data_IF_179565331034
#
_entry.id   IF_179565331034
#
_cell.length_a   1.000
_cell.length_b   1.000
_cell.length_c   1.000
_cell.angle_alpha   90.00
_cell.angle_beta   90.00
_cell.angle_gamma   90.00
#
_symmetry.space_group_name_H-M   'P 1'
#
loop_
_entity.id
_entity.type
_entity.pdbx_description
1 polymer ?
#
# COMPACT_ATOMS: atom_id res chain seq x y z
N UNK A 1 20.23 -132.06 26.65
CA UNK A 1 20.76 -131.86 25.68
C UNK A 1 21.44 -131.06 24.96
N UNK A 2 22.46 -130.69 24.99
CA UNK A 2 23.47 -131.63 23.92
C UNK A 2 23.31 -130.71 22.52
N UNK A 3 24.47 -130.46 22.40
CA UNK A 3 25.18 -130.16 21.06
C UNK A 3 24.79 -128.70 20.14
N UNK A 4 25.84 -128.46 19.53
CA UNK A 4 26.19 -127.30 18.70
C UNK A 4 26.55 -127.57 17.24
N UNK A 5 26.11 -127.18 16.18
CA UNK A 5 27.17 -127.29 14.74
C UNK A 5 26.72 -125.64 14.24
N UNK A 6 27.49 -125.10 13.93
CA UNK A 6 28.55 -125.46 12.36
C UNK A 6 28.05 -125.66 11.02
N UNK A 7 28.32 -124.56 10.26
CA UNK A 7 29.30 -123.62 9.89
C UNK A 7 29.16 -123.36 8.19
N UNK A 8 29.41 -122.47 7.22
CA UNK A 8 30.53 -121.28 6.62
C UNK A 8 30.04 -120.40 6.19
N UNK A 9 31.46 -119.18 6.40
CA UNK A 9 30.66 -118.49 6.14
C UNK A 9 31.04 -118.25 3.99
N UNK A 10 30.81 -117.42 3.57
CA UNK A 10 31.34 -116.54 2.32
C UNK A 10 31.03 -114.91 3.08
N UNK A 11 32.40 -114.47 2.97
CA UNK A 11 32.36 -112.99 3.31
C UNK A 11 32.31 -112.29 1.70
N UNK A 12 32.03 -110.89 1.89
CA UNK A 12 32.30 -109.75 0.85
C UNK A 12 31.70 -108.17 2.16
N UNK A 13 33.34 -108.11 1.76
CA UNK A 13 33.59 -106.57 2.49
C UNK A 13 32.60 -105.39 2.29
N UNK A 14 32.56 -104.36 2.55
CA UNK A 14 33.30 -103.43 2.96
C UNK A 14 33.23 -102.56 5.14
N UNK A 15 34.13 -102.28 4.93
CA UNK A 15 34.00 -101.16 6.07
C UNK A 15 33.70 -100.12 5.49
N UNK A 16 33.14 -98.66 5.72
CA UNK A 16 33.88 -98.11 7.12
C UNK A 16 33.16 -96.44 6.83
N UNK A 17 32.08 -96.45 7.95
CA UNK A 17 32.64 -94.72 8.20
C UNK A 17 32.60 -93.83 7.13
N UNK A 18 31.30 -92.40 7.21
CA UNK A 18 31.42 -91.11 6.34
C UNK A 18 31.25 -90.27 7.88
N UNK A 19 32.43 -89.53 7.95
CA UNK A 19 32.61 -88.38 8.81
C UNK A 19 31.52 -87.04 7.79
N UNK A 20 30.81 -86.76 9.01
CA UNK A 20 29.98 -85.51 8.68
C UNK A 20 31.18 -84.10 7.71
N UNK A 21 30.53 -83.93 6.80
CA UNK A 21 30.94 -82.89 6.01
C UNK A 21 29.88 -82.57 5.27
N UNK A 22 29.39 -80.92 6.51
CA UNK A 22 28.09 -79.99 6.35
C UNK A 22 28.37 -79.65 5.16
N UNK A 23 28.03 -80.29 3.91
CA UNK A 23 27.25 -79.48 2.56
C UNK A 23 26.10 -78.65 2.85
N UNK A 24 25.99 -77.58 3.31
CA UNK A 24 24.88 -76.79 3.65
C UNK A 24 24.31 -77.12 2.46
N UNK A 25 22.94 -77.52 1.82
CA UNK A 25 22.05 -77.42 0.54
C UNK A 25 21.67 -76.24 0.18
N UNK A 26 22.29 -75.69 -1.59
CA UNK A 26 21.73 -74.35 -2.01
C UNK A 26 19.76 -74.55 -1.66
N UNK A 27 19.71 -72.95 -1.07
CA UNK A 27 18.51 -72.98 -0.75
C UNK A 27 17.25 -73.40 -2.38
N UNK A 28 16.85 -74.21 -2.18
CA UNK A 28 16.05 -74.70 -2.88
C UNK A 28 15.53 -73.68 -3.63
N UNK A 29 14.79 -73.97 -5.08
CA UNK A 29 13.97 -73.25 -5.62
C UNK A 29 12.97 -72.54 -5.14
N UNK A 30 12.31 -73.05 -3.93
CA UNK A 30 11.22 -72.24 -3.40
C UNK A 30 11.47 -71.33 -2.53
N UNK A 31 12.74 -71.32 -1.85
CA UNK A 31 13.26 -70.49 -1.08
C UNK A 31 13.94 -69.37 -1.42
N UNK A 32 14.60 -69.15 -3.11
CA UNK A 32 14.81 -68.29 -4.17
C UNK A 32 14.05 -67.84 -4.51
N UNK A 33 13.06 -68.34 -4.78
CA UNK A 33 11.91 -67.63 -5.68
C UNK A 33 10.57 -67.04 -4.36
N UNK A 34 11.12 -67.25 -3.06
CA UNK A 34 10.10 -66.51 -1.99
C UNK A 34 10.93 -64.83 -1.56
N UNK A 35 12.48 -65.14 -1.66
CA UNK A 35 13.37 -64.30 -1.64
C UNK A 35 13.23 -62.88 -2.89
N UNK A 36 12.99 -63.95 -4.01
CA UNK A 36 12.58 -62.91 -5.01
C UNK A 36 10.85 -61.92 -4.72
N UNK A 37 10.20 -62.87 -4.39
CA UNK A 37 8.84 -62.30 -4.33
C UNK A 37 8.55 -61.15 -3.13
N UNK A 38 9.74 -61.39 -2.21
CA UNK A 38 9.65 -60.13 -1.54
C UNK A 38 10.86 -58.98 -2.02
N UNK A 39 11.65 -58.97 -2.81
CA UNK A 39 12.32 -58.10 -3.46
C UNK A 39 11.36 -57.14 -4.49
N UNK A 40 10.64 -58.03 -4.99
CA UNK A 40 9.65 -57.42 -6.19
C UNK A 40 8.55 -56.48 -5.62
N UNK A 41 8.09 -56.95 -4.07
CA UNK A 41 7.22 -55.81 -3.40
C UNK A 41 7.79 -54.73 -2.69
N UNK A 42 9.06 -54.69 -2.37
CA UNK A 42 9.76 -53.75 -2.02
C UNK A 42 10.03 -52.39 -2.86
N UNK A 43 10.84 -52.72 -4.18
CA UNK A 43 11.20 -52.16 -5.00
C UNK A 43 10.27 -51.37 -6.25
N UNK A 44 10.29 -50.71 -6.37
CA UNK A 44 9.88 -49.33 -7.40
C UNK A 44 8.72 -49.68 -7.94
N UNK A 45 7.41 -49.23 -7.33
CA UNK A 45 5.99 -48.45 -7.78
C UNK A 45 5.64 -47.38 -7.61
N UNK A 46 6.40 -46.31 -7.69
CA UNK A 46 5.91 -45.30 -7.57
C UNK A 46 5.51 -45.26 -8.94
N UNK A 47 4.01 -45.62 -9.16
CA UNK A 47 3.27 -46.57 -9.95
C UNK A 47 3.12 -44.71 -10.74
N UNK A 48 3.07 -44.71 -12.01
CA UNK A 48 2.32 -43.82 -13.04
C UNK A 48 0.94 -42.01 -12.54
N UNK A 49 0.32 -43.21 -11.53
CA UNK A 49 -1.13 -42.36 -10.80
C UNK A 49 -0.45 -41.08 -9.86
N UNK A 50 0.85 -41.96 -9.17
CA UNK A 50 1.30 -40.49 -8.07
C UNK A 50 1.46 -39.65 -9.64
N UNK A 51 2.46 -39.96 -10.37
CA UNK A 51 2.84 -38.75 -10.84
C UNK A 51 1.50 -37.93 -11.48
N UNK A 52 0.92 -38.52 -12.20
CA UNK A 52 -0.38 -37.79 -12.27
C UNK A 52 -1.37 -37.02 -11.76
N UNK A 53 -1.48 -37.64 -10.36
CA UNK A 53 -1.82 -36.82 -9.44
C UNK A 53 -0.95 -35.49 -9.02
N UNK A 54 -0.10 -35.19 -8.35
CA UNK A 54 0.89 -34.34 -8.85
C UNK A 54 0.85 -33.16 -9.50
N UNK A 55 0.78 -33.29 -10.64
CA UNK A 55 0.55 -32.92 -11.83
C UNK A 55 -0.96 -32.07 -11.95
N UNK A 56 -1.76 -33.04 -11.53
CA UNK A 56 -3.40 -32.76 -11.11
C UNK A 56 -3.29 -31.41 -10.03
N UNK A 57 -2.44 -31.66 -9.16
CA UNK A 57 -2.18 -30.83 -8.11
C UNK A 57 -1.53 -29.83 -8.27
N UNK A 58 -0.74 -29.66 -9.12
CA UNK A 58 -0.04 -28.16 -9.72
C UNK A 58 -0.92 -27.50 -10.71
N UNK A 59 -2.23 -28.03 -11.68
CA UNK A 59 -3.02 -27.55 -12.48
C UNK A 59 -4.18 -26.84 -11.42
N UNK A 60 -4.40 -27.39 -10.04
CA UNK A 60 -5.59 -26.71 -9.77
C UNK A 60 -4.66 -25.08 -8.84
N UNK A 61 -3.21 -25.87 -8.53
CA UNK A 61 -2.72 -24.58 -7.88
C UNK A 61 -2.46 -23.60 -8.93
N UNK A 62 -2.06 -23.65 -10.32
CA UNK A 62 -2.05 -22.56 -10.96
C UNK A 62 -3.05 -21.97 -11.31
N UNK A 63 -4.39 -23.06 -11.59
CA UNK A 63 -5.69 -22.33 -11.81
C UNK A 63 -5.76 -21.27 -10.73
N UNK A 64 -5.69 -21.70 -9.44
CA UNK A 64 -5.77 -20.87 -8.37
C UNK A 64 -4.96 -19.70 -7.79
N UNK A 65 -3.71 -19.47 -8.75
CA UNK A 65 -2.73 -18.53 -8.46
C UNK A 65 -3.23 -17.60 -9.72
N UNK A 66 -3.34 -17.89 -10.70
CA UNK A 66 -3.53 -17.33 -11.89
C UNK A 66 -5.20 -16.44 -11.68
N UNK A 67 -6.71 -17.03 -10.56
CA UNK A 67 -7.13 -16.56 -10.37
C UNK A 67 -7.11 -15.39 -8.82
N UNK A 68 -6.35 -15.70 -8.35
CA UNK A 68 -5.89 -14.97 -7.56
C UNK A 68 -5.32 -13.37 -7.85
N UNK A 69 -4.25 -13.43 -8.87
CA UNK A 69 -3.67 -12.83 -9.64
C UNK A 69 -4.72 -12.03 -10.47
N UNK A 70 -5.43 -12.33 -10.63
CA UNK A 70 -6.89 -11.24 -11.70
C UNK A 70 -7.49 -10.47 -10.65
N UNK A 71 -8.06 -11.18 -9.68
CA UNK A 71 -8.39 -10.14 -8.85
C UNK A 71 -7.83 -9.32 -8.37
N UNK A 72 -6.26 -9.45 -7.55
CA UNK A 72 -5.34 -8.54 -7.31
C UNK A 72 -5.10 -7.25 -8.30
N UNK A 73 -4.90 -7.91 -9.83
CA UNK A 73 -4.83 -6.52 -10.71
C UNK A 73 -6.28 -6.04 -10.59
N UNK A 74 -7.24 -6.25 -10.61
CA UNK A 74 -8.80 -5.91 -10.36
C UNK A 74 -8.76 -5.01 -9.13
N UNK A 75 -8.31 -5.44 -7.93
CA UNK A 75 -8.22 -4.83 -7.05
C UNK A 75 -7.00 -3.17 -7.03
N UNK A 76 -6.26 -3.42 -7.55
CA UNK A 76 -5.24 -2.58 -8.33
C UNK A 76 -5.68 -1.49 -8.97
N UNK A 77 -6.05 -1.61 -10.18
CA UNK A 77 -6.70 -1.01 -10.95
C UNK A 77 -7.91 -0.53 -10.69
N UNK A 78 -8.75 -0.76 -9.74
CA UNK A 78 -9.73 -0.20 -8.73
C UNK A 78 -9.20 0.96 -8.03
N UNK A 79 -8.73 0.90 -6.89
CA UNK A 79 -7.53 1.75 -6.17
C UNK A 79 -6.92 2.82 -6.99
N UNK A 80 -6.23 2.69 -8.12
CA UNK A 80 -5.42 3.70 -8.98
C UNK A 80 -6.61 4.56 -9.93
N UNK A 81 -8.23 4.02 -9.64
CA UNK A 81 -9.17 4.84 -10.51
C UNK A 81 -9.73 5.52 -9.28
N UNK A 82 -9.76 5.46 -8.06
CA UNK A 82 -10.25 5.50 -7.01
C UNK A 82 -9.69 6.86 -6.27
N UNK A 83 -7.90 6.56 -6.31
CA UNK A 83 -7.09 7.60 -6.12
C UNK A 83 -6.99 9.03 -7.26
N UNK A 84 -7.47 8.49 -8.80
CA UNK A 84 -7.53 9.43 -9.29
C UNK A 84 -8.75 10.36 -9.79
N UNK A 85 -9.88 9.94 -8.79
CA UNK A 85 -10.88 10.36 -8.66
C UNK A 85 -10.82 11.16 -7.35
N UNK A 86 -10.42 11.12 -6.36
CA UNK A 86 -10.06 11.33 -5.02
C UNK A 86 -8.79 12.66 -5.26
N UNK A 87 -7.90 12.70 -6.00
CA UNK A 87 -6.99 14.02 -6.92
C UNK A 87 -7.68 14.56 -7.27
N UNK A 88 -8.50 14.67 -8.12
CA UNK A 88 -9.35 15.48 -9.16
C UNK A 88 -10.51 16.12 -8.03
N UNK A 89 -11.01 15.82 -7.20
CA UNK A 89 -12.00 16.57 -6.44
C UNK A 89 -11.20 17.39 -4.94
N UNK A 90 -9.63 16.73 -4.72
CA UNK A 90 -9.03 17.85 -3.86
C UNK A 90 -8.30 18.99 -4.60
N UNK A 91 -7.84 19.15 -6.19
CA UNK A 91 -7.33 20.14 -7.06
C UNK A 91 -8.77 20.94 -7.22
N UNK A 92 -9.97 20.16 -7.28
CA UNK A 92 -11.48 21.97 -7.64
C UNK A 92 -11.73 21.83 -6.45
N UNK A 93 -11.36 21.51 -5.42
CA UNK A 93 -11.35 22.35 -3.72
C UNK A 93 -10.39 22.92 -3.61
N UNK A 94 -9.23 22.73 -3.63
CA UNK A 94 -7.79 23.60 -3.83
C UNK A 94 -8.55 24.89 -4.62
N UNK A 95 -8.36 24.80 -5.58
CA UNK A 95 -8.81 25.58 -6.94
C UNK A 95 -9.93 26.80 -6.50
N UNK A 96 -11.18 26.15 -5.73
CA UNK A 96 -12.15 26.89 -5.25
C UNK A 96 -11.53 27.92 -3.93
N UNK A 97 -10.83 27.51 -3.17
CA UNK A 97 -10.35 28.23 -1.92
C UNK A 97 -9.02 29.08 -2.67
N UNK A 98 -8.39 29.06 -3.47
CA UNK A 98 -7.64 29.61 -4.02
C UNK A 98 -8.64 31.39 -4.58
N UNK A 99 -9.00 30.86 -5.11
CA UNK A 99 -10.50 31.88 -5.95
C UNK A 99 -10.70 32.62 -5.05
N UNK A 100 -11.45 31.76 -3.68
CA UNK A 100 -11.66 32.87 -2.82
C UNK A 100 -11.35 33.80 -2.44
N UNK A 101 -9.62 33.01 -1.72
CA UNK A 101 -8.68 33.74 -0.66
C UNK A 101 -8.68 35.02 -1.84
N UNK A 102 -8.29 34.97 -3.30
CA UNK A 102 -7.63 35.60 -4.25
C UNK A 102 -8.96 36.56 -4.03
N UNK A 103 -9.88 36.72 -3.72
CA UNK A 103 -10.97 37.56 -4.35
C UNK A 103 -11.24 38.14 -3.07
N UNK A 104 -11.03 37.24 -1.55
CA UNK A 104 -10.99 38.56 -0.32
C UNK A 104 -9.78 39.13 -0.31
N UNK A 105 -8.37 39.11 -0.69
CA UNK A 105 -7.57 39.76 -0.74
C UNK A 105 -7.54 40.86 -1.68
N UNK A 106 -8.14 40.66 -2.57
CA UNK A 106 -8.59 41.96 -3.67
C UNK A 106 -9.30 42.77 -3.18
N UNK A 107 -10.57 42.47 -2.36
CA UNK A 107 -11.60 43.45 -1.69
C UNK A 107 -11.00 44.30 -0.23
N UNK A 108 -9.66 43.00 0.43
CA UNK A 108 -9.23 44.07 1.08
C UNK A 108 -8.26 44.73 1.25
N UNK A 109 -7.65 44.80 -0.07
CA UNK A 109 -6.77 45.98 -0.51
C UNK A 109 -7.38 47.00 -1.33
N UNK A 110 -8.37 46.95 -2.05
CA UNK A 110 -9.29 48.05 -2.31
C UNK A 110 -9.71 48.73 -1.14
N UNK A 111 -10.53 47.98 0.03
CA UNK A 111 -11.14 49.04 0.77
C UNK A 111 -9.81 49.69 1.94
N UNK A 112 -8.58 49.01 1.85
CA UNK A 112 -7.31 49.62 2.40
C UNK A 112 -7.25 50.98 1.91
N UNK A 113 -7.11 50.60 0.40
CA UNK A 113 -6.88 51.92 -0.63
C UNK A 113 -8.06 53.14 -0.14
N UNK A 114 -9.17 52.80 -0.47
CA UNK A 114 -10.28 53.57 0.05
C UNK A 114 -10.17 54.10 1.13
N UNK A 115 -9.44 53.66 2.93
CA UNK A 115 -9.58 54.11 3.93
C UNK A 115 -8.38 55.02 4.16
N UNK A 116 -7.33 54.97 2.85
CA UNK A 116 -5.97 55.30 2.92
C UNK A 116 -5.84 57.32 2.07
N UNK A 117 -7.16 57.01 1.08
CA UNK A 117 -7.49 57.68 0.50
C UNK A 117 -8.62 58.83 1.23
N UNK A 118 -9.44 58.25 1.99
CA UNK A 118 -10.33 58.97 3.10
C UNK A 118 -9.56 59.91 4.53
N UNK A 119 -8.47 58.75 4.93
CA UNK A 119 -7.47 60.16 5.45
C UNK A 119 -6.34 60.76 4.80
N UNK A 120 -6.15 60.64 3.34
CA UNK A 120 -5.58 61.92 3.00
C UNK A 120 -6.54 62.72 2.99
N UNK A 121 -7.79 62.63 2.27
CA UNK A 121 -8.47 64.10 2.04
C UNK A 121 -8.74 64.25 3.06
N UNK A 122 -9.13 63.53 4.19
CA UNK A 122 -9.06 64.23 6.08
C UNK A 122 -8.05 65.23 6.11
N UNK A 123 -7.38 64.61 6.20
CA UNK A 123 -5.54 65.24 6.60
C UNK A 123 -5.77 66.58 5.15
N UNK A 124 -5.94 66.47 4.37
CA UNK A 124 -5.82 68.02 3.47
C UNK A 124 -6.87 68.72 3.97
N UNK A 125 -8.60 68.39 3.75
CA UNK A 125 -9.46 69.17 4.40
C UNK A 125 -8.73 70.07 5.94
N UNK A 126 -8.38 69.49 6.95
CA UNK A 126 -7.69 70.09 8.22
C UNK A 126 -6.60 71.12 7.96
N UNK A 127 -5.86 70.61 6.69
CA UNK A 127 -4.89 71.26 6.92
C UNK A 127 -5.09 72.18 5.37
N UNK A 128 -6.23 72.74 4.93
CA UNK A 128 -6.77 73.96 4.12
C UNK A 128 -7.55 74.93 5.22
N UNK A 129 -8.39 73.92 6.32
CA UNK A 129 -9.36 74.82 7.11
C UNK A 129 -7.90 75.57 8.29
N UNK A 130 -7.05 74.56 8.48
CA UNK A 130 -6.14 75.68 9.13
C UNK A 130 -5.40 76.51 8.48
N UNK A 131 -5.23 76.67 7.62
CA UNK A 131 -4.47 77.90 6.93
C UNK A 131 -5.66 78.77 7.30
N UNK A 132 -7.26 78.43 6.47
CA UNK A 132 -7.97 79.91 6.48
C UNK A 132 -8.39 80.17 7.84
N UNK A 133 -8.02 79.26 9.27
CA UNK A 133 -8.43 80.02 10.57
C UNK A 133 -7.04 80.63 11.02
N UNK A 134 -5.47 80.05 10.16
CA UNK A 134 -4.71 81.35 10.64
C UNK A 134 -4.54 82.45 9.96
N UNK A 135 -5.17 82.92 8.27
CA UNK A 135 -5.15 83.48 7.70
C UNK A 135 -5.45 84.84 7.77
N UNK A 136 -4.47 86.23 8.25
CA UNK A 136 -5.38 87.87 8.25
C UNK A 136 -5.99 88.07 7.25
N UNK A 137 -7.12 87.93 7.91
CA UNK A 137 -8.42 88.59 6.69
C UNK A 137 -8.68 89.87 6.71
N UNK A 138 -7.92 90.64 8.01
CA UNK A 138 -8.04 92.16 7.59
C UNK A 138 -7.76 92.61 6.43
N UNK A 139 -6.34 92.21 6.04
CA UNK A 139 -5.73 92.59 5.09
C UNK A 139 -5.91 92.45 3.22
N UNK A 140 -7.58 91.45 3.02
CA UNK A 140 -8.15 90.90 2.26
C UNK A 140 -9.03 92.46 2.12
N UNK A 141 -9.33 92.00 0.41
CA UNK A 141 -10.71 93.19 -0.06
C UNK A 141 -11.99 92.75 0.59
N UNK A 142 -13.06 93.70 0.68
CA UNK A 142 -13.97 93.40 1.61
C UNK A 142 -14.68 92.43 0.99
N UNK A 143 -14.71 92.05 0.20
CA UNK A 143 -15.70 91.25 -0.77
C UNK A 143 -15.08 89.56 0.05
N UNK A 144 -14.19 89.71 -0.18
CA UNK A 144 -12.98 88.50 0.51
C UNK A 144 -13.42 88.12 1.75
N UNK A 145 -12.89 89.44 2.56
CA UNK A 145 -13.25 89.22 4.12
C UNK A 145 -14.31 88.62 4.77
N UNK A 146 -15.15 89.06 3.99
CA UNK A 146 -16.66 88.33 4.55
C UNK A 146 -16.79 87.04 4.07
N UNK A 147 -16.05 86.62 2.61
CA UNK A 147 -15.98 85.45 2.56
C UNK A 147 -15.33 84.37 3.56
N UNK A 148 -14.15 84.70 3.98
CA UNK A 148 -13.19 84.18 4.86
C UNK A 148 -13.81 84.39 6.34
N UNK A 149 -14.27 85.32 6.85
CA UNK A 149 -14.80 85.02 8.15
C UNK A 149 -15.84 84.56 8.19
N UNK A 150 -16.86 84.43 7.25
CA UNK A 150 -18.41 83.60 7.05
C UNK A 150 -17.48 81.87 7.23
N UNK A 151 -16.45 81.43 6.15
CA UNK A 151 -15.62 80.22 6.37
C UNK A 151 -15.03 79.90 7.34
N UNK A 152 -14.58 80.24 8.13
CA UNK A 152 -13.67 80.47 9.63
C UNK A 152 -15.06 80.40 10.73
N UNK A 153 -16.28 81.05 10.62
CA UNK A 153 -17.14 80.33 11.09
C UNK A 153 -18.12 79.40 11.08
N UNK A 154 -17.86 78.52 9.72
CA UNK A 154 -18.72 77.12 9.43
C UNK A 154 -17.54 76.40 9.93
N UNK A 155 -15.98 76.41 9.88
CA UNK A 155 -15.05 75.70 10.39
C UNK A 155 -15.14 75.36 11.54
N UNK A 156 -15.55 76.89 12.45
CA UNK A 156 -15.75 76.15 14.22
C UNK A 156 -16.87 75.65 14.46
N UNK A 157 -17.74 76.13 13.63
CA UNK A 157 -19.87 75.19 14.00
C UNK A 157 -18.80 74.06 13.66
N UNK A 158 -18.43 73.50 12.67
CA UNK A 158 -18.32 71.64 12.22
C UNK A 158 -17.50 71.51 13.43
N UNK A 159 -16.61 72.29 14.00
CA UNK A 159 -15.64 71.41 15.04
C UNK A 159 -16.62 71.78 16.29
N UNK A 160 -17.31 72.48 16.51
CA UNK A 160 -18.10 72.64 18.04
C UNK A 160 -19.35 71.80 18.46
N UNK A 161 -19.89 71.44 17.04
CA UNK A 161 -20.69 70.37 16.71
C UNK A 161 -20.99 68.96 16.59
N UNK A 162 -19.89 68.38 17.49
CA UNK A 162 -19.88 66.96 17.09
C UNK A 162 -19.43 66.80 18.56
#
# INVERSE_FOLDING_TARGET
METPSSSVNLEDKDVTNDSNINLERPPGRNAEKARLNKQKSDEGSSSNVEVMLNVMADDKKKIAESRLEFLERGRVQYMELENKRLCLKEEKINLAKMKEERQRMKEERERMKEERERMREERETLREEAAIMTMNVDALPLMQQQYFRQRQSEILAKRCGN
#
